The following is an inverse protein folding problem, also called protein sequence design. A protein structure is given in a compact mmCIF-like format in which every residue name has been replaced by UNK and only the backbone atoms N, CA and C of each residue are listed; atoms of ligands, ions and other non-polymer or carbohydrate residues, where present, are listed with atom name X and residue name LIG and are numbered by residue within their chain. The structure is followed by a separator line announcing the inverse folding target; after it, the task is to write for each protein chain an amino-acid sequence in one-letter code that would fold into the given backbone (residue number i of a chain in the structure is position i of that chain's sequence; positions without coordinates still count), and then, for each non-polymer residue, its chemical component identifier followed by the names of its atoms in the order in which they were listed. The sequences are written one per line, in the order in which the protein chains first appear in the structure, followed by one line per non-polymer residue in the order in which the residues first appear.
data_IF_573922191859
#
_entry.id   IF_573922191859
#
_cell.length_a   1.000
_cell.length_b   1.000
_cell.length_c   1.000
_cell.angle_alpha   90.00
_cell.angle_beta   90.00
_cell.angle_gamma   90.00
#
_symmetry.space_group_name_H-M   'P 1'
#
loop_
_entity.id
_entity.type
_entity.pdbx_description
1 polymer ?
#
# COMPACT_ATOMS: atom_id res chain seq x y z
N UNK A 1 -60.70 32.35 24.35
CA UNK A 1 -60.25 31.60 25.59
C UNK A 1 -59.21 32.43 25.75
N UNK A 2 -58.90 33.45 26.74
CA UNK A 2 -58.73 33.71 28.11
C UNK A 2 -57.39 32.40 28.71
N UNK A 3 -56.11 33.19 29.28
CA UNK A 3 -55.58 34.76 29.30
C UNK A 3 -54.28 34.58 30.25
N UNK A 4 -53.40 35.33 30.28
CA UNK A 4 -52.60 35.97 30.37
C UNK A 4 -52.32 35.63 32.46
N UNK A 5 -51.07 36.19 33.07
CA UNK A 5 -50.91 36.18 34.00
C UNK A 5 -50.24 35.25 34.40
N UNK A 6 -49.45 35.35 35.91
CA UNK A 6 -48.32 36.58 35.61
C UNK A 6 -47.06 35.73 37.16
N UNK A 7 -45.77 36.78 37.19
CA UNK A 7 -45.61 36.30 37.99
C UNK A 7 -45.56 37.34 39.58
N UNK A 8 -44.90 36.87 41.09
CA UNK A 8 -45.21 36.82 41.78
C UNK A 8 -44.16 36.43 42.78
N UNK A 9 -43.24 37.42 43.36
CA UNK A 9 -42.32 37.19 44.14
C UNK A 9 -42.91 37.95 45.60
N UNK A 10 -41.72 36.91 46.59
CA UNK A 10 -41.65 37.97 47.90
C UNK A 10 -42.64 37.23 49.11
N UNK A 11 -41.92 37.19 49.93
CA UNK A 11 -40.74 37.44 50.87
C UNK A 11 -41.43 36.47 51.99
N UNK A 12 -39.80 36.75 53.02
CA UNK A 12 -39.74 36.75 54.53
C UNK A 12 -39.78 35.42 55.60
N UNK A 13 -38.22 35.23 55.97
CA UNK A 13 -38.03 35.20 57.53
C UNK A 13 -38.50 34.33 58.06
N UNK A 14 -37.76 33.26 58.93
CA UNK A 14 -37.80 33.13 60.36
C UNK A 14 -36.30 32.18 60.52
N UNK A 15 -35.76 32.86 62.18
CA UNK A 15 -34.33 32.61 62.91
C UNK A 15 -34.70 31.03 63.35
N UNK A 16 -33.87 30.12 63.14
CA UNK A 16 -33.62 29.38 64.76
C UNK A 16 -31.95 28.98 64.05
N UNK A 17 -31.28 28.78 65.55
CA UNK A 17 -30.07 28.35 65.98
C UNK A 17 -29.77 27.07 65.62
N UNK A 18 -28.09 26.95 65.27
CA UNK A 18 -27.13 26.26 65.83
C UNK A 18 -27.69 24.56 65.25
N UNK A 19 -26.21 23.99 64.56
CA UNK A 19 -25.08 23.36 65.22
C UNK A 19 -23.98 23.28 64.03
N UNK A 20 -22.78 23.05 64.92
CA UNK A 20 -21.29 22.45 64.08
C UNK A 20 -21.56 20.99 63.80
N UNK A 21 -21.40 20.42 62.94
CA UNK A 21 -21.58 19.50 61.97
C UNK A 21 -20.16 19.34 61.04
N UNK A 22 -19.11 18.64 61.90
CA UNK A 22 -17.81 18.60 60.70
C UNK A 22 -18.04 17.36 59.70
N UNK A 23 -17.85 18.02 58.31
CA UNK A 23 -17.85 17.01 57.30
C UNK A 23 -16.66 16.34 56.43
N UNK A 24 -16.06 15.24 56.15
CA UNK A 24 -14.80 15.09 55.88
C UNK A 24 -14.34 15.29 54.84
N UNK A 25 -13.47 15.54 54.43
CA UNK A 25 -11.94 16.24 53.36
C UNK A 25 -12.23 14.68 52.40
N UNK A 26 -13.55 14.72 51.12
CA UNK A 26 -13.25 13.96 50.12
C UNK A 26 -11.76 13.70 49.79
N UNK A 27 -11.11 12.06 49.82
CA UNK A 27 -9.71 12.54 49.36
C UNK A 27 -9.74 12.23 47.65
N UNK A 28 -9.60 12.83 46.83
CA UNK A 28 -9.31 12.35 45.62
C UNK A 28 -8.59 11.72 45.24
N UNK A 29 -8.95 10.96 45.14
CA UNK A 29 -8.11 9.59 44.03
C UNK A 29 -7.39 9.87 43.11
N UNK A 30 -6.40 9.72 42.73
CA UNK A 30 -5.86 9.90 41.65
C UNK A 30 -6.36 9.04 40.52
N UNK A 31 -6.96 9.59 39.52
CA UNK A 31 -7.64 8.65 38.39
C UNK A 31 -5.90 7.67 37.33
N UNK A 32 -6.35 6.64 37.60
CA UNK A 32 -5.34 5.97 36.95
C UNK A 32 -5.29 5.85 35.47
N UNK A 33 -4.30 6.92 35.01
CA UNK A 33 -3.80 6.88 33.22
C UNK A 33 -3.89 4.85 33.04
N UNK A 34 -5.37 4.92 32.33
CA UNK A 34 -5.43 3.91 31.79
C UNK A 34 -4.23 3.49 30.52
N UNK A 35 -3.53 2.78 30.80
CA UNK A 35 -2.52 2.40 29.82
C UNK A 35 -3.27 1.09 28.49
N UNK A 36 -3.54 1.67 27.81
CA UNK A 36 -4.51 1.33 27.08
C UNK A 36 -3.73 0.27 26.11
N UNK A 37 -4.24 -1.56 26.53
CA UNK A 37 -3.56 -2.80 26.25
C UNK A 37 -2.41 -2.20 24.68
N UNK A 38 -1.38 -2.24 24.84
CA UNK A 38 -0.34 -2.17 23.86
C UNK A 38 -0.92 -2.83 22.14
N UNK A 39 -1.43 -2.09 21.64
CA UNK A 39 -1.98 -2.65 20.65
C UNK A 39 -0.80 -3.54 19.60
N UNK A 40 -0.82 -5.60 19.98
CA UNK A 40 -0.24 -6.29 19.60
C UNK A 40 -0.12 -6.51 18.24
N UNK A 41 -1.13 -5.97 17.31
CA UNK A 41 -1.11 -5.94 15.71
C UNK A 41 -0.58 -4.58 15.01
N UNK A 42 0.09 -4.98 13.90
CA UNK A 42 0.14 -3.62 13.22
C UNK A 42 -0.37 -4.04 11.67
N UNK A 43 -1.26 -2.75 11.57
CA UNK A 43 -1.86 -3.57 9.82
C UNK A 43 -1.33 -2.70 8.47
N UNK A 44 -0.81 -3.27 7.85
CA UNK A 44 -0.33 -3.00 6.80
C UNK A 44 -0.89 -3.15 5.63
N UNK A 45 -1.17 -1.92 4.61
CA UNK A 45 -1.78 -2.05 3.30
C UNK A 45 -0.66 -1.99 2.31
N UNK A 46 -0.52 -3.46 1.72
CA UNK A 46 0.79 -3.52 0.96
C UNK A 46 0.14 -4.11 -0.66
N UNK A 47 0.97 -2.97 -1.87
CA UNK A 47 0.82 -3.52 -3.29
C UNK A 47 0.63 -5.12 -3.18
N UNK A 48 0.14 -5.73 -3.89
CA UNK A 48 -0.10 -7.01 -4.36
C UNK A 48 1.30 -7.78 -4.71
N UNK A 49 2.49 -7.10 -5.22
CA UNK A 49 3.63 -7.75 -5.60
C UNK A 49 4.08 -7.68 -4.75
N UNK A 50 3.80 -6.98 -3.19
CA UNK A 50 4.86 -7.31 -2.11
C UNK A 50 4.45 -8.89 -1.20
N UNK A 51 3.14 -9.25 -1.94
CA UNK A 51 3.16 -10.66 -0.86
C UNK A 51 3.97 -11.17 -0.08
N UNK A 52 4.59 -11.77 -1.24
CA UNK A 52 5.35 -13.13 -0.74
C UNK A 52 6.86 -12.40 0.54
N UNK A 53 7.67 -11.38 -0.25
CA UNK A 53 8.26 -10.93 0.14
C UNK A 53 8.20 -10.36 1.85
N UNK A 54 6.78 -9.54 2.19
CA UNK A 54 6.20 -8.76 3.25
C UNK A 54 6.22 -9.80 4.41
N UNK A 55 5.29 -10.87 4.15
CA UNK A 55 5.22 -11.54 4.37
C UNK A 55 6.03 -12.51 5.46
N UNK A 56 7.49 -12.60 4.35
CA UNK A 56 8.58 -13.08 5.56
C UNK A 56 9.15 -11.97 5.99
N UNK A 57 8.87 -10.38 6.03
CA UNK A 57 9.76 -9.26 6.58
C UNK A 57 8.74 -9.57 7.77
N UNK A 58 7.26 -9.76 8.05
CA UNK A 58 6.94 -9.60 9.16
C UNK A 58 7.06 -10.87 9.91
N UNK A 59 7.10 -11.72 9.36
CA UNK A 59 7.26 -12.68 10.46
C UNK A 59 9.35 -12.48 11.08
N UNK A 60 10.08 -11.70 10.51
CA UNK A 60 11.07 -11.35 11.01
C UNK A 60 11.14 -10.26 12.40
N UNK A 61 10.40 -8.94 11.89
CA UNK A 61 9.87 -8.28 12.74
C UNK A 61 8.94 -9.28 14.26
N UNK A 62 8.26 -9.57 13.86
CA UNK A 62 7.21 -10.44 15.17
C UNK A 62 8.46 -11.12 15.61
N UNK A 63 9.11 -11.90 15.27
CA UNK A 63 10.32 -12.28 15.96
C UNK A 63 11.13 -11.30 16.66
N UNK A 64 11.66 -10.58 16.06
CA UNK A 64 12.37 -9.66 16.19
C UNK A 64 11.60 -8.47 17.79
N UNK A 65 10.45 -8.19 17.60
CA UNK A 65 9.59 -7.55 18.45
C UNK A 65 8.63 -7.54 19.89
N UNK A 66 7.94 -8.87 19.55
CA UNK A 66 6.84 -9.55 19.82
C UNK A 66 5.40 -8.92 18.67
N UNK A 67 5.78 -7.96 18.42
CA UNK A 67 4.44 -7.52 17.55
C UNK A 67 4.06 -7.74 16.19
N UNK A 68 2.73 -8.34 15.97
CA UNK A 68 2.39 -8.91 15.14
C UNK A 68 2.09 -7.93 13.51
N UNK A 69 2.52 -8.34 12.33
CA UNK A 69 2.19 -7.45 11.19
C UNK A 69 1.04 -8.33 10.62
N UNK A 70 -0.28 -8.05 10.63
CA UNK A 70 -1.11 -8.22 9.57
C UNK A 70 -0.91 -7.31 8.02
N UNK A 71 -1.00 -8.15 7.39
CA UNK A 71 -1.10 -7.38 5.67
C UNK A 71 -2.40 -7.86 4.91
N UNK A 72 -3.15 -6.35 4.40
CA UNK A 72 -3.84 -6.43 3.18
C UNK A 72 -3.08 -5.96 1.95
N UNK A 73 -3.64 -7.11 0.85
CA UNK A 73 -2.72 -7.16 -0.39
C UNK A 73 -3.78 -6.90 -1.26
N UNK A 74 -3.99 -5.85 -2.20
CA UNK A 74 -4.32 -4.96 -3.68
C UNK A 74 -3.16 -4.36 -4.24
N UNK A 75 -4.14 -4.08 -5.18
CA UNK A 75 -3.60 -3.11 -5.78
C UNK A 75 -3.58 -1.27 -4.79
N UNK A 76 -2.54 -1.00 -5.67
CA UNK A 76 -2.00 0.21 -4.06
C UNK A 76 -3.37 1.26 -4.59
N UNK A 77 -3.47 1.34 -5.78
CA UNK A 77 -4.93 2.21 -5.46
C UNK A 77 -6.39 1.74 -4.89
N UNK A 78 -6.64 0.92 -5.00
CA UNK A 78 -7.68 0.37 -3.71
C UNK A 78 -7.04 0.90 -2.66
N UNK A 79 -5.90 0.05 -2.09
CA UNK A 79 -5.37 0.47 -0.87
C UNK A 79 -6.04 1.93 -0.32
N UNK A 80 -5.61 2.72 -1.40
CA UNK A 80 -4.91 4.39 -0.75
C UNK A 80 -6.57 4.89 -0.86
N UNK A 81 -7.61 4.41 -1.67
CA UNK A 81 -9.33 4.70 -1.53
C UNK A 81 -9.68 4.54 -0.94
N UNK A 82 -9.14 2.98 -0.28
CA UNK A 82 -9.72 2.60 1.09
C UNK A 82 -9.31 3.72 2.39
N UNK A 83 -7.96 3.65 2.52
CA UNK A 83 -7.30 4.60 3.24
C UNK A 83 -7.94 5.57 3.64
N UNK A 84 -8.13 6.36 2.09
CA UNK A 84 -9.11 7.55 2.18
C UNK A 84 -10.47 7.75 2.62
N UNK A 85 -11.17 5.92 2.42
CA UNK A 85 -12.48 5.73 3.09
C UNK A 85 -12.68 5.41 4.44
N UNK A 86 -11.38 5.78 4.78
CA UNK A 86 -11.04 6.12 6.40
C UNK A 86 -10.80 3.81 7.12
N UNK A 87 -10.23 3.12 6.02
CA UNK A 87 -9.63 2.42 6.87
C UNK A 87 -8.63 2.11 7.65
N UNK A 88 -8.77 1.30 8.91
CA UNK A 88 -7.41 1.27 9.75
C UNK A 88 -5.98 1.10 9.39
N UNK A 89 -5.26 0.93 8.25
CA UNK A 89 -4.38 0.82 7.91
C UNK A 89 -2.97 1.93 9.01
N UNK A 90 -2.04 0.94 9.67
CA UNK A 90 -1.02 1.63 9.93
C UNK A 90 -0.04 2.03 9.11
N UNK A 91 0.49 1.30 8.29
CA UNK A 91 1.15 1.76 7.19
C UNK A 91 0.88 1.37 5.47
N UNK A 92 1.18 2.05 4.71
CA UNK A 92 0.74 1.79 3.69
C UNK A 92 2.38 1.60 2.27
N UNK A 93 2.77 0.43 2.14
CA UNK A 93 3.66 0.37 0.93
C UNK A 93 2.82 0.05 -0.31
N UNK A 94 2.74 1.11 -1.06
CA UNK A 94 2.53 1.49 -2.30
C UNK A 94 3.47 1.10 -3.77
N UNK A 95 3.31 0.23 -4.54
CA UNK A 95 4.26 0.08 -5.86
C UNK A 95 4.19 1.48 -6.56
N UNK A 96 3.99 2.38 -6.34
CA UNK A 96 4.41 3.77 -6.86
C UNK A 96 4.51 4.44 -6.01
N UNK A 97 5.29 6.00 -6.28
CA UNK A 97 5.31 6.97 -5.46
C UNK A 97 3.56 7.94 -5.74
N UNK A 98 2.86 7.76 -6.41
CA UNK A 98 1.53 8.74 -6.96
C UNK A 98 1.03 8.24 -6.04
N UNK A 99 0.36 7.14 -5.43
CA UNK A 99 -0.68 6.56 -4.40
C UNK A 99 -0.22 6.93 -2.91
N UNK A 100 0.96 7.22 -2.98
CA UNK A 100 1.45 7.46 -1.56
C UNK A 100 1.84 9.25 -1.83
N UNK A 101 2.06 10.24 -2.37
CA UNK A 101 1.38 11.65 -2.79
C UNK A 101 -0.23 11.76 -2.56
N UNK A 102 -0.90 10.97 -3.25
CA UNK A 102 -2.65 11.08 -3.01
C UNK A 102 -2.95 10.98 -1.82
N UNK A 103 -2.28 10.34 -1.09
CA UNK A 103 -2.68 10.58 0.20
C UNK A 103 -2.36 11.27 0.99
N UNK A 104 -0.93 11.82 0.89
CA UNK A 104 -0.12 13.06 1.67
C UNK A 104 -0.48 14.38 1.52
N UNK A 105 -0.98 14.25 0.12
CA UNK A 105 -2.13 15.74 0.02
C UNK A 105 -3.68 15.66 0.19
N UNK A 106 -3.92 15.06 1.05
CA UNK A 106 -5.30 14.35 1.40
C UNK A 106 -4.91 14.65 3.30
N UNK A 107 -3.62 14.60 3.54
CA UNK A 107 -3.24 14.65 4.99
C UNK A 107 -3.52 13.51 6.21
N UNK A 108 -3.63 12.17 5.02
CA UNK A 108 -3.78 10.48 5.28
C UNK A 108 -2.80 9.87 5.30
N UNK A 109 -1.33 10.41 5.46
CA UNK A 109 -0.37 10.05 5.61
C UNK A 109 0.67 11.02 6.82
N UNK A 110 1.14 10.76 7.59
CA UNK A 110 2.12 11.22 8.66
C UNK A 110 3.18 11.66 8.18
N UNK A 111 3.47 13.55 8.44
CA UNK A 111 4.78 13.55 8.43
C UNK A 111 5.99 13.20 7.92
N UNK A 112 6.55 13.56 7.09
CA UNK A 112 7.87 12.96 7.41
C UNK A 112 7.96 11.50 7.51
N UNK A 113 7.41 10.93 6.96
CA UNK A 113 7.14 8.88 7.58
C UNK A 113 7.46 8.65 6.28
N UNK A 114 7.26 8.74 5.09
CA UNK A 114 7.71 8.36 3.49
C UNK A 114 9.10 8.12 3.78
N UNK A 115 8.69 7.14 3.01
CA UNK A 115 10.23 6.70 2.73
C UNK A 115 10.14 5.80 1.56
N UNK A 116 11.30 6.04 0.02
CA UNK A 116 11.46 4.99 -0.73
C UNK A 116 12.06 4.30 -0.88
N UNK A 117 11.42 3.38 -0.45
CA UNK A 117 11.91 1.81 -0.05
C UNK A 117 12.61 0.54 -0.95
N UNK A 118 11.84 0.20 -2.24
CA UNK A 118 12.42 -0.62 -3.30
C UNK A 118 11.96 -0.25 -4.53
N UNK A 119 12.95 -0.78 -5.53
CA UNK A 119 12.79 -0.38 -7.06
C UNK A 119 12.41 -2.27 -7.66
N UNK A 120 11.81 -2.10 -8.60
CA UNK A 120 11.86 -3.30 -9.70
C UNK A 120 12.00 -2.97 -10.55
N UNK A 121 12.07 -3.95 -11.92
CA UNK A 121 11.95 -3.77 -13.43
C UNK A 121 10.44 -4.69 -13.80
N UNK A 122 9.72 -3.78 -15.07
CA UNK A 122 8.88 -4.23 -15.95
C UNK A 122 9.58 -5.47 -16.78
N UNK A 123 9.04 -6.53 -17.00
CA UNK A 123 8.68 -7.71 -17.46
C UNK A 123 7.96 -8.15 -18.82
N UNK A 124 8.41 -8.65 -19.20
CA UNK A 124 7.16 -9.27 -20.61
C UNK A 124 7.13 -10.60 -20.24
N UNK A 125 6.39 -11.52 -19.76
CA UNK A 125 5.98 -12.95 -19.21
C UNK A 125 5.01 -13.83 -20.46
N UNK A 126 5.44 -15.15 -20.39
CA UNK A 126 4.45 -16.29 -21.14
C UNK A 126 4.27 -17.13 -20.31
N UNK A 127 3.37 -18.29 -20.29
CA UNK A 127 2.92 -19.42 -19.77
C UNK A 127 4.55 -20.33 -19.90
N UNK A 128 5.05 -21.00 -18.80
CA UNK A 128 6.54 -21.40 -18.76
C UNK A 128 6.88 -22.71 -19.56
N UNK A 129 5.72 -23.19 -20.14
CA UNK A 129 5.74 -24.14 -21.10
C UNK A 129 6.17 -23.10 -22.84
N UNK A 130 5.51 -21.96 -22.89
CA UNK A 130 6.05 -20.95 -24.40
C UNK A 130 7.45 -21.49 -24.73
N UNK A 131 7.04 -21.81 -26.02
CA UNK A 131 8.35 -21.41 -26.86
C UNK A 131 8.59 -20.08 -27.58
N UNK A 132 7.89 -19.19 -27.52
CA UNK A 132 7.46 -17.75 -27.58
C UNK A 132 8.97 -17.19 -27.32
N UNK A 133 9.35 -16.44 -28.43
CA UNK A 133 10.94 -15.61 -28.25
C UNK A 133 9.45 -14.22 -28.90
N UNK A 134 10.22 -13.06 -28.54
CA UNK A 134 9.82 -11.90 -28.91
C UNK A 134 10.86 -10.71 -27.70
N UNK A 135 11.39 -9.93 -28.79
CA UNK A 135 12.59 -8.87 -28.58
C UNK A 135 11.68 -7.64 -28.00
N UNK A 136 11.78 -6.98 -27.16
CA UNK A 136 11.01 -6.03 -26.98
C UNK A 136 12.32 -4.62 -27.45
N UNK A 137 11.56 -4.03 -28.35
CA UNK A 137 12.50 -2.41 -28.94
C UNK A 137 11.41 -1.90 -29.54
N UNK A 138 11.65 -0.92 -29.91
CA UNK A 138 11.00 0.56 -30.41
C UNK A 138 9.93 -0.25 -31.68
N UNK A 139 8.38 -0.23 -31.96
CA UNK A 139 7.70 -0.88 -32.87
C UNK A 139 7.79 -2.28 -32.91
N UNK A 140 8.18 -3.10 -31.71
CA UNK A 140 8.32 -4.82 -32.00
C UNK A 140 6.86 -5.23 -32.08
N UNK A 141 6.58 -6.29 -32.61
CA UNK A 141 5.09 -7.17 -33.12
C UNK A 141 4.40 -7.79 -32.20
N UNK A 142 4.32 -7.01 -30.92
CA UNK A 142 3.70 -7.86 -29.56
C UNK A 142 2.06 -7.97 -30.13
N UNK A 143 1.73 -7.62 -31.67
CA UNK A 143 0.09 -7.57 -31.54
C UNK A 143 0.24 -9.21 -32.17
N UNK A 144 1.15 -9.12 -33.54
CA UNK A 144 1.07 -10.55 -33.79
C UNK A 144 1.71 -11.87 -33.16
N UNK A 145 2.45 -11.57 -31.72
CA UNK A 145 3.01 -12.31 -30.74
C UNK A 145 1.46 -12.67 -29.97
N UNK A 146 0.61 -12.07 -29.88
CA UNK A 146 -0.30 -12.63 -29.05
C UNK A 146 -0.91 -13.57 -29.90
N UNK A 147 -1.19 -13.69 -31.23
CA UNK A 147 -1.58 -15.16 -31.75
C UNK A 147 -3.09 -14.85 -31.81
N UNK A 148 -3.54 -13.99 -31.96
CA UNK A 148 -4.90 -13.92 -31.37
C UNK A 148 -6.07 -13.78 -30.01
N UNK A 149 -4.36 -13.85 -29.01
CA UNK A 149 -5.01 -14.14 -27.90
C UNK A 149 -5.06 -12.53 -27.44
N UNK A 150 -5.50 -12.11 -25.93
CA UNK A 150 -5.14 -10.98 -25.65
C UNK A 150 -3.63 -10.68 -24.44
N UNK A 151 -3.48 -9.59 -24.11
CA UNK A 151 -2.15 -9.45 -23.54
C UNK A 151 -3.29 -9.38 -21.86
N UNK A 152 -2.50 -10.02 -20.93
CA UNK A 152 -2.18 -9.35 -19.57
C UNK A 152 -1.87 -8.33 -18.78
N UNK A 153 -2.49 -7.32 -17.99
CA UNK A 153 -2.19 -6.18 -18.11
C UNK A 153 -3.00 -6.14 -16.61
N UNK A 154 -2.14 -5.30 -15.66
CA UNK A 154 -3.00 -4.94 -14.31
C UNK A 154 -3.71 -3.44 -15.08
N UNK A 155 -5.08 -3.30 -14.45
CA UNK A 155 -5.27 -2.11 -14.70
C UNK A 155 -4.90 -0.75 -15.59
N UNK A 156 -5.06 -0.40 -16.32
CA UNK A 156 -3.76 0.48 -16.96
C UNK A 156 -4.47 1.62 -16.45
N UNK A 157 -5.21 2.14 -16.08
CA UNK A 157 -5.87 3.09 -15.56
C UNK A 157 -6.09 4.05 -14.31
N UNK A 158 -5.86 2.55 -13.58
CA UNK A 158 -5.07 2.75 -12.19
C UNK A 158 -4.37 2.01 -11.19
N UNK A 159 -3.62 0.72 -11.41
CA UNK A 159 -3.25 0.22 -10.81
C UNK A 159 -1.79 0.14 -11.49
N UNK A 160 -0.61 0.82 -10.18
CA UNK A 160 0.82 0.99 -11.03
C UNK A 160 1.57 0.05 -11.92
N UNK A 161 1.22 -0.92 -12.31
CA UNK A 161 2.04 -1.81 -13.12
C UNK A 161 1.34 -2.00 -14.35
N UNK A 162 0.03 -1.69 -14.42
CA UNK A 162 -0.67 -1.67 -15.41
C UNK A 162 -0.46 0.13 -16.02
N UNK A 163 -0.05 1.07 -15.25
CA UNK A 163 0.13 2.54 -15.76
C UNK A 163 1.76 2.13 -15.96
N UNK A 164 2.54 1.52 -15.32
CA UNK A 164 3.78 1.10 -16.01
C UNK A 164 3.55 0.25 -17.53
N UNK A 165 3.49 -0.54 -17.56
CA UNK A 165 2.84 -1.33 -18.41
C UNK A 165 2.44 -0.47 -20.17
N UNK A 166 1.19 0.71 -19.44
CA UNK A 166 1.00 0.91 -20.71
C UNK A 166 1.52 2.53 -20.71
N UNK A 167 2.54 3.20 -19.97
CA UNK A 167 3.62 4.17 -20.09
C UNK A 167 4.87 3.12 -21.45
N UNK A 168 5.61 2.23 -20.76
CA UNK A 168 5.83 1.65 -21.49
C UNK A 168 5.47 0.95 -23.15
N UNK A 169 4.54 0.16 -23.19
CA UNK A 169 3.99 0.27 -24.71
C UNK A 169 3.46 1.40 -25.63
N UNK A 170 3.67 2.63 -24.64
CA UNK A 170 3.14 3.82 -25.46
C UNK A 170 4.54 4.64 -26.07
N UNK A 171 5.62 4.59 -25.20
CA UNK A 171 7.06 4.96 -25.16
C UNK A 171 7.76 3.72 -26.55
N UNK A 172 7.18 2.98 -26.34
CA UNK A 172 7.90 1.53 -27.69
C UNK A 172 6.59 2.06 -29.12
N UNK A 173 5.88 2.69 -28.91
CA UNK A 173 4.85 2.54 -30.16
C UNK A 173 4.10 1.72 -30.81
N UNK A 174 3.33 0.99 -29.55
CA UNK A 174 2.82 -0.72 -29.65
C UNK A 174 1.62 -0.23 -28.99
N UNK A 175 1.17 0.58 -28.24
CA UNK A 175 0.04 0.45 -26.90
C UNK A 175 -1.14 0.80 -28.12
N UNK A 176 -1.07 1.37 -28.88
CA UNK A 176 -2.30 1.64 -29.75
C UNK A 176 -3.18 -0.02 -31.01
N UNK A 177 -1.96 -0.46 -31.17
CA UNK A 177 -2.01 -2.48 -31.50
C UNK A 177 -2.52 -2.62 -30.44
N UNK A 178 -2.49 -2.68 -29.22
CA UNK A 178 -2.74 -3.92 -27.80
C UNK A 178 -3.68 -3.55 -27.07
N UNK A 179 -4.24 -1.99 -26.87
CA UNK A 179 -5.03 -1.60 -25.81
C UNK A 179 -6.41 -2.20 -25.72
N UNK A 180 -6.84 -2.63 -26.84
CA UNK A 180 -7.90 -3.01 -27.48
C UNK A 180 -8.59 -4.98 -27.20
N UNK A 181 -7.22 -5.39 -26.99
CA UNK A 181 -6.41 -6.91 -26.61
C UNK A 181 -5.96 -6.97 -25.37
N UNK A 182 -6.29 -6.15 -24.37
CA UNK A 182 -5.60 -6.16 -23.10
C UNK A 182 -6.82 -6.99 -22.27
N UNK A 183 -6.62 -8.03 -21.54
CA UNK A 183 -7.56 -8.40 -20.18
C UNK A 183 -6.47 -7.48 -19.11
N UNK A 184 -7.87 -6.76 -18.37
CA UNK A 184 -7.45 -5.88 -17.33
C UNK A 184 -7.51 -6.89 -16.25
N UNK A 185 -6.48 -7.14 -15.57
CA UNK A 185 -6.48 -7.44 -13.81
C UNK A 185 -6.60 -6.37 -12.64
N UNK A 186 -7.28 -6.57 -11.98
CA UNK A 186 -7.59 -5.70 -10.62
C UNK A 186 -6.31 -5.37 -9.98
N UNK A 187 -5.19 -6.54 -10.07
CA UNK A 187 -3.75 -6.04 -9.80
C UNK A 187 -3.07 -7.01 -10.22
N UNK A 188 -1.92 -6.34 -10.17
CA UNK A 188 -0.36 -7.25 -10.74
C UNK A 188 -0.22 -8.52 -10.94
N UNK A 189 -0.99 -9.16 -9.58
CA UNK A 189 -1.08 -10.44 -9.36
C UNK A 189 -2.70 -11.70 -9.79
N UNK A 190 -3.10 -10.48 -10.02
CA UNK A 190 -4.50 -10.91 -10.92
C UNK A 190 -4.13 -11.52 -12.84
N UNK A 191 -2.97 -10.45 -13.35
CA UNK A 191 -2.67 -10.35 -14.32
C UNK A 191 -1.57 -11.50 -14.88
N UNK A 192 -0.71 -11.70 -13.62
CA UNK A 192 0.10 -12.88 -13.50
C UNK A 192 -0.63 -14.06 -13.43
N UNK A 193 -1.47 -14.38 -12.79
CA UNK A 193 -2.59 -15.53 -12.97
C UNK A 193 -3.14 -15.50 -14.14
N UNK A 194 -3.62 -15.00 -15.08
CA UNK A 194 -4.38 -15.08 -16.03
C UNK A 194 -3.29 -15.77 -17.33
N UNK A 195 -1.31 -15.28 -16.86
CA UNK A 195 -0.42 -15.78 -18.33
C UNK A 195 -0.61 -16.97 -17.49
N UNK A 196 0.14 -17.11 -16.15
CA UNK A 196 0.16 -18.78 -15.18
C UNK A 196 -0.82 -20.10 -15.51
N UNK A 197 -1.94 -19.52 -15.69
CA UNK A 197 -3.32 -20.69 -16.03
C UNK A 197 -3.36 -20.43 -17.71
N UNK A 198 -2.46 -19.95 -18.37
CA UNK A 198 -3.09 -19.89 -20.02
C UNK A 198 -4.13 -19.35 -20.62
N UNK A 199 -4.95 -18.63 -19.69
CA UNK A 199 -5.63 -17.55 -20.32
C UNK A 199 -5.48 -16.53 -20.86
N UNK A 200 -3.95 -15.76 -20.94
CA UNK A 200 -3.49 -14.93 -21.74
C UNK A 200 -1.91 -15.49 -22.33
N UNK A 201 -2.02 -15.65 -23.81
CA UNK A 201 -0.46 -16.07 -24.32
C UNK A 201 0.91 -14.94 -23.50
N UNK A 202 0.68 -13.94 -22.82
CA UNK A 202 1.43 -13.02 -22.96
C UNK A 202 0.62 -11.93 -21.52
N UNK A 203 1.78 -11.72 -20.86
CA UNK A 203 1.24 -10.29 -19.95
C UNK A 203 2.46 -9.53 -19.21
N UNK A 204 2.46 -8.51 -18.44
CA UNK A 204 3.35 -7.70 -18.00
C UNK A 204 2.87 -7.82 -16.63
N UNK A 205 4.21 -7.95 -16.20
CA UNK A 205 4.08 -7.61 -14.41
C UNK A 205 5.47 -7.25 -14.41
N UNK A 206 5.69 -7.70 -13.04
CA UNK A 206 7.23 -7.22 -12.21
C UNK A 206 8.24 -8.34 -12.52
N UNK A 207 9.73 -8.16 -12.38
CA UNK A 207 10.31 -9.38 -12.28
C UNK A 207 9.96 -10.25 -11.32
N UNK A 208 9.82 -9.58 -10.25
CA UNK A 208 9.48 -10.45 -8.64
C UNK A 208 8.60 -10.96 -8.90
N UNK A 209 7.41 -10.86 -9.35
CA UNK A 209 5.98 -11.64 -10.00
C UNK A 209 6.34 -12.80 -10.39
N UNK A 210 7.17 -12.97 -11.38
CA UNK A 210 7.38 -13.50 -12.42
C UNK A 210 8.69 -14.47 -11.85
N UNK A 211 9.38 -14.24 -10.69
CA UNK A 211 10.12 -14.66 -9.80
C UNK A 211 9.45 -15.44 -9.17
N UNK A 212 7.93 -15.36 -8.56
CA UNK A 212 7.59 -15.97 -7.56
C UNK A 212 6.59 -17.35 -7.94
N UNK A 213 6.09 -16.98 -9.03
CA UNK A 213 5.37 -17.97 -10.09
C UNK A 213 6.40 -18.69 -11.25
N UNK A 214 6.30 -19.97 -10.72
CA UNK A 214 6.98 -21.44 -11.63
C UNK A 214 6.24 -21.62 -12.96
N UNK A 215 5.28 -21.55 -13.19
CA UNK A 215 4.24 -21.47 -14.50
C UNK A 215 4.27 -20.28 -15.68
N UNK A 216 5.03 -19.55 -15.13
CA UNK A 216 5.46 -18.45 -16.56
C UNK A 216 6.88 -18.47 -16.28
N UNK A 217 7.40 -17.86 -17.55
CA UNK A 217 8.85 -17.12 -17.85
C UNK A 217 8.91 -16.02 -18.58
N UNK A 218 10.07 -15.51 -18.01
CA UNK A 218 10.35 -13.96 -18.53
C UNK A 218 10.99 -14.43 -20.39
N UNK A 219 10.07 -13.42 -21.24
CA UNK A 219 10.03 -13.35 -22.08
C UNK A 219 11.20 -12.35 -22.50
N UNK A 220 11.00 -11.26 -22.27
CA UNK A 220 12.14 -9.93 -22.31
C UNK A 220 11.44 -9.10 -21.33
N UNK A 221 12.90 -8.64 -21.08
CA UNK A 221 12.58 -7.43 -20.29
C UNK A 221 12.13 -5.89 -20.94
N UNK A 222 11.77 -4.72 -20.00
CA UNK A 222 11.38 -3.92 -20.79
C UNK A 222 12.55 -2.74 -20.33
N UNK A 223 13.04 -1.91 -21.56
CA UNK A 223 14.37 -0.81 -20.76
C UNK A 223 13.72 0.03 -19.89
N UNK A 224 14.43 0.42 -19.25
CA UNK A 224 14.38 1.00 -17.92
C UNK A 224 13.66 2.86 -18.53
N UNK A 225 13.98 3.34 -19.49
CA UNK A 225 14.17 4.36 -19.85
C UNK A 225 12.39 4.11 -20.99
N UNK A 226 11.63 3.07 -20.74
CA UNK A 226 10.52 3.10 -21.44
C UNK A 226 9.00 3.57 -20.85
N UNK A 227 9.46 3.49 -19.24
CA UNK A 227 8.59 4.18 -18.00
C UNK A 227 9.17 4.65 -17.20
N UNK A 228 8.52 5.58 -16.50
CA UNK A 228 8.97 5.93 -14.85
C UNK A 228 9.52 4.87 -13.96
N UNK A 229 10.55 5.35 -13.37
CA UNK A 229 11.28 4.39 -12.46
C UNK A 229 10.20 3.94 -11.57
N UNK A 230 10.01 2.28 -11.07
CA UNK A 230 9.51 1.54 -10.56
C UNK A 230 9.97 2.10 -8.99
N UNK A 231 8.88 2.90 -8.12
CA UNK A 231 9.37 3.15 -7.13
C UNK A 231 8.61 2.49 -5.58
N UNK A 232 8.69 1.99 -4.80
CA UNK A 232 7.94 1.44 -4.01
C UNK A 232 7.83 2.17 -2.72
N UNK A 233 6.96 3.26 -2.39
CA UNK A 233 6.99 4.13 -1.35
C UNK A 233 6.31 3.57 -0.17
N UNK A 234 7.03 3.88 0.83
CA UNK A 234 6.25 3.06 2.12
C UNK A 234 5.92 4.58 2.90
N UNK A 235 5.01 4.57 3.85
CA UNK A 235 4.36 6.14 4.95
C UNK A 235 3.72 4.93 5.79
N UNK A 236 3.73 5.59 7.01
CA UNK A 236 2.67 5.38 8.03
C UNK A 236 1.88 6.47 8.01
N UNK A 237 0.65 5.86 8.12
CA UNK A 237 -0.73 6.52 8.39
C UNK A 237 -0.84 7.93 8.85
N UNK A 238 -1.83 8.54 9.17
CA UNK A 238 -1.94 9.81 9.90
C UNK A 238 -2.26 9.26 11.14
N UNK A 239 -3.32 8.45 11.07
CA UNK A 239 -4.19 7.44 12.30
C UNK A 239 -3.01 6.33 13.15
N UNK A 240 -2.02 6.39 12.53
CA UNK A 240 -1.14 5.13 12.86
C UNK A 240 -0.61 5.72 14.34
N UNK A 241 -0.48 4.07 15.27
CA UNK A 241 -0.20 4.45 16.66
C UNK A 241 1.25 4.86 16.49
N UNK A 242 2.01 5.53 18.02
CA UNK A 242 3.57 5.91 17.51
C UNK A 242 4.01 4.75 17.45
N UNK A 243 3.79 3.28 17.99
CA UNK A 243 4.40 1.95 17.85
C UNK A 243 4.76 1.44 16.27
N UNK A 244 3.89 2.13 15.63
CA UNK A 244 4.22 1.75 13.85
C UNK A 244 5.36 2.40 13.57
N UNK A 245 6.19 3.23 14.10
CA UNK A 245 7.31 3.77 13.78
C UNK A 245 8.61 2.72 13.51
N UNK A 246 8.81 2.11 14.47
CA UNK A 246 9.53 0.52 14.55
C UNK A 246 9.20 -0.22 13.30
N UNK A 247 8.21 -0.49 12.71
CA UNK A 247 7.67 -0.76 11.58
C UNK A 247 8.71 -0.41 10.74
N UNK A 248 7.92 0.92 10.12
CA UNK A 248 9.06 1.86 9.55
C UNK A 248 10.56 1.58 9.08
N UNK A 249 11.30 1.36 10.62
CA UNK A 249 12.60 1.46 10.44
C UNK A 249 12.62 -0.09 10.21
N UNK A 250 12.19 -1.08 10.81
CA UNK A 250 12.80 -2.22 10.41
C UNK A 250 12.50 -2.58 8.94
N UNK A 251 11.09 -2.29 8.13
CA UNK A 251 11.49 -2.28 6.62
C UNK A 251 11.84 -1.47 5.78
N UNK A 252 13.09 -0.55 6.42
CA UNK A 252 13.96 0.19 5.72
C UNK A 252 15.12 0.16 6.24
N UNK A 253 15.40 -0.85 7.43
CA UNK A 253 16.57 -1.64 8.15
C UNK A 253 17.52 -2.87 6.63
N UNK A 254 18.60 -3.17 7.16
CA UNK A 254 19.06 -4.44 6.49
C UNK A 254 18.97 -5.94 6.41
N UNK A 255 17.88 -5.86 7.75
CA UNK A 255 16.88 -7.13 7.84
C UNK A 255 16.52 -7.53 6.75
N UNK A 256 15.31 -6.43 6.92
CA UNK A 256 14.41 -6.09 5.59
C UNK A 256 14.72 -6.20 4.05
N UNK A 257 15.80 -5.82 4.34
CA UNK A 257 16.42 -5.50 2.79
C UNK A 257 16.92 -6.48 2.18
N UNK A 258 17.74 -7.83 2.82
CA UNK A 258 18.01 -8.94 2.94
C UNK A 258 17.34 -10.08 2.37
N UNK A 259 15.95 -9.83 3.02
CA UNK A 259 14.55 -10.60 2.51
C UNK A 259 14.52 -9.92 0.98
N UNK A 260 14.16 -8.56 1.18
CA UNK A 260 13.56 -8.20 -0.12
C UNK A 260 14.59 -8.81 -1.44
N UNK A 261 15.55 -8.24 -1.10
CA UNK A 261 17.01 -8.89 -2.45
C UNK A 261 16.60 -9.88 -2.78
N UNK A 262 16.26 -11.03 -1.84
CA UNK A 262 16.04 -12.57 -2.04
C UNK A 262 14.72 -12.96 -3.15
N UNK A 263 13.64 -12.08 -2.99
CA UNK A 263 13.09 -11.98 -3.83
C UNK A 263 13.13 -11.14 -4.68
N UNK A 264 13.76 -10.72 -5.11
CA UNK A 264 14.61 -9.77 -6.28
C UNK A 264 14.11 -8.31 -6.57
N UNK A 265 13.77 -7.98 -5.19
CA UNK A 265 13.57 -6.57 -5.33
C UNK A 265 15.24 -5.42 -5.07
N UNK A 266 15.02 -4.64 -5.72
CA UNK A 266 16.54 -3.38 -5.75
C UNK A 266 15.88 -2.77 -4.70
N UNK A 267 17.25 -2.38 -4.40
CA UNK A 267 17.30 -0.53 -3.49
C UNK A 267 17.35 0.59 -4.13
N UNK A 268 16.58 1.77 -4.11
CA UNK A 268 16.56 2.37 -4.76
C UNK A 268 18.19 3.42 -4.71
N UNK A 269 18.76 4.21 -5.79
CA UNK A 269 20.45 4.66 -5.69
C UNK A 269 19.97 5.41 -4.31
N UNK A 270 21.29 5.68 -3.33
CA UNK A 270 21.78 6.01 -2.39
C UNK A 270 21.05 7.80 -3.12
N UNK A 271 21.09 8.39 -1.69
CA UNK A 271 20.84 10.03 -1.91
C UNK A 271 21.83 10.32 -2.55
N UNK A 272 21.39 10.62 -3.72
CA UNK A 272 22.39 11.41 -4.63
C UNK A 272 23.06 13.04 -3.73
N UNK A 273 24.31 12.72 -3.77
CA UNK A 273 24.68 13.91 -3.13
C UNK A 273 24.17 15.50 -3.72
N UNK A 274 23.54 15.99 -3.48
CA UNK A 274 22.94 17.43 -4.08
C UNK A 274 24.69 17.90 -4.12
N UNK A 275 24.87 18.11 -5.11
CA UNK A 275 26.11 18.84 -5.05
C UNK A 275 25.43 20.37 -5.65
#
# INVERSE_FOLDING_TARGET
MRAATGAGQADAAGRAKGAAANAPAAATAPAAAATEPARRELLVFAAASLSDALEEVGRAFTAATGVRVAASYAASSVLAKQIEAGAPADAFFSADVAWVDYLEKRGLIRPSSRRDVLRNTLVLIAPADSTLRLRIAPGFDLAGALTGGRLAIADPDSVPAGEYARAALTRLGVWSRVSDRAVRGENVRAALAYVARGEAPLGIVYRTDAQAERRVRVVDVFPEDSHPPITYALALTARAPPKAAQLVEFLTGDAARQIFVRYGFTAPPGPQARE
#
